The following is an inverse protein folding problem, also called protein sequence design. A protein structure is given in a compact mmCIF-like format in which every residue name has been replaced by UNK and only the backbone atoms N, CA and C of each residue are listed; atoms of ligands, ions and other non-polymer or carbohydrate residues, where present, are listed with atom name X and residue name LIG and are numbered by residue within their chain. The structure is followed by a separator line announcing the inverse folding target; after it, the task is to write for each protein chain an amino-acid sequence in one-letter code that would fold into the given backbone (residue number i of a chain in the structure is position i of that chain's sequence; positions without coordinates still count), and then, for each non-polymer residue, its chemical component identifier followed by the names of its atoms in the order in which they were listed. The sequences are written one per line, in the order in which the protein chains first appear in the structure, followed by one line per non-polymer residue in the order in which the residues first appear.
data_IF_803244017825
#
_entry.id   IF_803244017825
#
_cell.length_a   1.000
_cell.length_b   1.000
_cell.length_c   1.000
_cell.angle_alpha   90.00
_cell.angle_beta   90.00
_cell.angle_gamma   90.00
#
_symmetry.space_group_name_H-M   'P 1'
#
loop_
_entity.id
_entity.type
_entity.pdbx_description
1 polymer ?
#
# COMPACT_ATOMS: atom_id res chain seq x y z
N UNK A 1 -0.27 25.13 -22.93
CA UNK A 1 0.67 25.17 -22.32
C UNK A 1 0.10 25.55 -20.47
N UNK A 2 0.45 24.86 -19.66
CA UNK A 2 0.07 25.03 -18.44
C UNK A 2 1.11 25.98 -17.99
N UNK A 3 0.85 27.19 -17.19
CA UNK A 3 1.37 28.52 -17.11
C UNK A 3 1.92 27.38 -15.10
N UNK A 4 3.49 27.32 -15.43
CA UNK A 4 4.26 26.71 -13.92
C UNK A 4 3.56 27.96 -12.83
N UNK A 5 3.24 27.21 -11.78
CA UNK A 5 3.04 28.07 -10.29
C UNK A 5 4.09 28.55 -10.10
N UNK A 6 4.30 29.67 -9.79
CA UNK A 6 5.61 30.18 -9.15
C UNK A 6 5.45 30.66 -8.05
N UNK A 7 5.03 29.49 -6.88
CA UNK A 7 4.74 28.76 -5.85
C UNK A 7 6.02 27.85 -4.98
N UNK A 8 6.54 28.88 -3.84
CA UNK A 8 7.74 27.88 -3.03
C UNK A 8 6.76 27.20 -1.67
N UNK A 9 6.43 25.63 -1.87
CA UNK A 9 5.64 25.08 -0.45
C UNK A 9 6.69 24.68 0.55
N UNK A 10 6.74 25.33 1.43
CA UNK A 10 7.59 24.04 2.79
C UNK A 10 7.17 23.37 3.23
N UNK A 11 7.71 22.28 2.52
CA UNK A 11 7.60 20.87 3.04
C UNK A 11 8.60 19.98 4.14
N UNK A 12 8.16 19.82 5.13
CA UNK A 12 9.15 18.64 6.01
C UNK A 12 8.97 17.36 5.72
N UNK A 13 8.21 16.92 4.54
CA UNK A 13 8.35 15.89 4.27
C UNK A 13 9.32 15.34 3.17
N UNK A 14 9.78 16.19 2.30
CA UNK A 14 10.91 16.37 1.20
C UNK A 14 12.36 16.52 1.94
N UNK A 15 13.25 15.77 1.38
CA UNK A 15 14.75 15.67 2.10
C UNK A 15 15.45 17.26 1.28
N UNK A 16 15.29 17.72 0.13
CA UNK A 16 16.05 18.58 -0.82
C UNK A 16 14.99 19.64 -1.38
N UNK A 17 15.37 20.76 -0.74
CA UNK A 17 14.98 21.89 -1.94
C UNK A 17 15.22 21.36 -3.57
N UNK A 18 13.68 21.44 -4.27
CA UNK A 18 14.00 21.09 -5.35
C UNK A 18 12.85 22.44 -6.43
N UNK A 19 13.11 22.51 -7.76
CA UNK A 19 12.45 23.47 -8.69
C UNK A 19 12.42 22.47 -9.59
N UNK A 20 11.20 22.82 -11.52
CA UNK A 20 11.13 22.54 -12.11
C UNK A 20 11.99 23.89 -13.09
N UNK A 21 11.67 24.91 -12.29
CA UNK A 21 11.89 26.17 -13.42
C UNK A 21 13.30 26.30 -13.18
N UNK A 22 13.97 26.83 -14.00
CA UNK A 22 15.56 27.31 -13.97
C UNK A 22 16.21 28.30 -14.11
N UNK A 23 14.98 29.39 -14.31
CA UNK A 23 14.64 30.89 -14.04
C UNK A 23 14.99 31.09 -12.43
N UNK A 24 14.32 29.95 -11.40
CA UNK A 24 15.00 30.49 -10.05
C UNK A 24 16.55 30.50 -9.34
N UNK A 25 17.41 30.09 -10.86
CA UNK A 25 18.75 30.03 -10.13
C UNK A 25 19.56 31.45 -10.28
N UNK A 26 19.95 31.49 -9.32
CA UNK A 26 21.43 32.58 -9.53
C UNK A 26 22.43 32.20 -10.12
N UNK A 27 23.31 30.68 -9.56
CA UNK A 27 24.10 29.86 -10.26
C UNK A 27 23.13 28.18 -10.11
N UNK A 28 24.22 27.70 -11.39
CA UNK A 28 23.63 26.10 -11.86
C UNK A 28 25.05 25.55 -12.31
N UNK A 29 25.01 24.16 -11.75
CA UNK A 29 25.72 23.63 -12.03
C UNK A 29 25.25 22.03 -12.71
N UNK A 30 25.51 21.59 -13.83
CA UNK A 30 25.07 20.53 -13.76
C UNK A 30 25.49 19.14 -13.11
N UNK A 31 24.49 18.26 -13.32
CA UNK A 31 24.72 17.16 -12.25
C UNK A 31 26.23 16.55 -12.74
N UNK A 32 26.77 15.81 -11.99
CA UNK A 32 27.94 15.20 -12.27
C UNK A 32 27.83 13.64 -12.64
N UNK A 33 26.57 13.28 -12.23
CA UNK A 33 26.06 11.81 -12.02
C UNK A 33 24.25 11.80 -12.26
N UNK A 34 24.09 11.10 -12.99
CA UNK A 34 22.47 10.52 -12.99
C UNK A 34 22.11 10.44 -11.48
N UNK A 35 21.88 11.64 -11.19
CA UNK A 35 20.95 11.38 -10.09
C UNK A 35 19.62 11.64 -9.91
N UNK A 36 18.49 10.87 -9.45
CA UNK A 36 16.93 10.89 -9.75
C UNK A 36 16.33 11.20 -8.14
N UNK A 37 15.38 11.55 -8.13
CA UNK A 37 14.58 11.41 -7.16
C UNK A 37 13.30 11.28 -7.11
N UNK A 38 13.31 10.07 -6.13
CA UNK A 38 11.77 9.53 -6.05
C UNK A 38 11.42 10.24 -5.16
N UNK A 39 9.50 10.04 -5.22
CA UNK A 39 8.61 10.83 -4.91
C UNK A 39 7.27 9.60 -3.77
N UNK A 40 7.05 10.00 -3.17
CA UNK A 40 6.14 9.57 -2.03
C UNK A 40 4.97 8.18 -3.25
N UNK A 41 4.55 8.71 -4.40
CA UNK A 41 4.21 7.53 -5.37
C UNK A 41 5.09 6.90 -5.96
N UNK A 42 6.18 6.67 -5.61
CA UNK A 42 7.18 6.07 -6.06
C UNK A 42 7.56 6.35 -7.58
N UNK A 43 7.18 7.24 -8.31
CA UNK A 43 7.54 8.39 -9.26
C UNK A 43 9.37 8.75 -8.99
N UNK A 44 9.97 8.52 -10.44
CA UNK A 44 11.37 9.32 -10.36
C UNK A 44 11.36 9.98 -11.27
N UNK A 45 11.77 10.96 -10.95
CA UNK A 45 12.16 12.33 -12.35
C UNK A 45 13.90 12.72 -12.16
N UNK A 46 14.44 12.47 -13.12
CA UNK A 46 16.16 13.07 -13.13
C UNK A 46 16.24 14.26 -12.60
N UNK A 47 17.42 14.41 -11.63
CA UNK A 47 18.05 15.71 -11.79
C UNK A 47 18.91 16.38 -12.42
N UNK A 48 18.48 17.49 -12.93
CA UNK A 48 19.51 17.62 -14.46
C UNK A 48 20.70 18.84 -13.71
N UNK A 49 20.32 19.51 -13.07
CA UNK A 49 21.45 20.28 -12.22
C UNK A 49 21.21 20.93 -10.91
N UNK A 50 21.99 21.09 -10.21
CA UNK A 50 22.01 21.55 -8.61
C UNK A 50 22.43 23.37 -8.73
N UNK A 51 22.12 23.78 -8.33
CA UNK A 51 22.56 25.28 -7.87
C UNK A 51 21.95 25.89 -6.74
N UNK A 52 22.40 27.27 -6.82
CA UNK A 52 21.73 28.41 -5.60
C UNK A 52 20.18 28.81 -6.36
N UNK A 53 19.41 29.32 -5.66
CA UNK A 53 18.46 29.81 -5.49
C UNK A 53 18.16 31.28 -4.49
N UNK A 54 18.06 32.64 -5.21
CA UNK A 54 18.45 33.46 -3.90
C UNK A 54 16.81 33.81 -3.78
N UNK A 55 16.98 34.17 -1.95
CA UNK A 55 15.07 34.60 -2.05
C UNK A 55 15.26 36.33 -1.52
N UNK A 56 16.34 36.53 -1.01
CA UNK A 56 16.38 38.11 -0.85
C UNK A 56 17.92 37.97 -0.47
N UNK A 57 18.04 39.59 -0.35
CA UNK A 57 18.96 40.19 0.39
C UNK A 57 19.87 39.03 1.33
N UNK A 58 19.36 38.46 2.30
CA UNK A 58 19.92 38.08 3.37
C UNK A 58 19.76 36.12 3.31
N UNK A 59 19.19 35.73 2.73
CA UNK A 59 18.51 34.50 2.36
C UNK A 59 18.82 33.86 1.44
N UNK A 60 19.68 33.06 0.79
CA UNK A 60 19.71 32.03 -0.29
C UNK A 60 19.57 30.59 0.05
N UNK A 61 18.82 29.93 -1.00
CA UNK A 61 18.85 28.36 -0.77
C UNK A 61 19.85 27.19 -1.74
N UNK A 62 20.88 26.82 -0.79
CA UNK A 62 21.97 26.21 -1.28
C UNK A 62 21.62 24.72 -2.17
N UNK A 63 22.26 24.16 -2.66
CA UNK A 63 21.87 23.05 -3.44
C UNK A 63 20.63 22.35 -3.87
N UNK A 64 20.07 23.38 -4.57
CA UNK A 64 18.22 23.41 -4.60
C UNK A 64 18.55 22.15 -5.89
N UNK A 65 17.94 21.16 -6.16
CA UNK A 65 17.51 21.01 -6.76
C UNK A 65 16.65 20.97 -8.36
N UNK A 66 17.27 21.26 -9.63
CA UNK A 66 16.55 21.13 -10.82
C UNK A 66 16.09 20.14 -11.32
N UNK A 67 14.88 19.57 -11.21
CA UNK A 67 14.51 18.35 -11.36
C UNK A 67 13.38 18.43 -13.11
N UNK A 68 13.08 17.45 -13.66
CA UNK A 68 12.73 17.68 -14.43
C UNK A 68 10.89 17.02 -14.45
N UNK A 69 10.14 18.04 -15.39
CA UNK A 69 8.87 18.35 -15.33
C UNK A 69 7.95 17.97 -13.85
N UNK A 70 8.89 18.87 -12.72
CA UNK A 70 8.57 19.16 -11.21
C UNK A 70 7.27 20.21 -11.41
N UNK A 71 6.35 20.11 -10.84
CA UNK A 71 5.02 21.17 -11.18
C UNK A 71 5.19 22.37 -10.00
N UNK A 72 5.85 22.05 -8.65
CA UNK A 72 5.93 23.01 -8.16
C UNK A 72 7.29 23.14 -7.51
N UNK A 73 7.52 24.59 -6.99
CA UNK A 73 8.88 23.95 -5.89
C UNK A 73 9.05 23.63 -4.86
N UNK A 74 9.30 23.22 -3.96
CA UNK A 74 9.62 22.34 -2.69
C UNK A 74 10.54 22.81 -2.05
N UNK A 75 10.36 23.58 -0.69
CA UNK A 75 11.83 24.05 0.28
C UNK A 75 11.45 23.06 1.02
N UNK A 76 12.45 22.67 1.44
CA UNK A 76 12.71 21.20 2.46
C UNK A 76 13.63 22.09 3.83
N UNK A 77 12.15 21.86 4.56
CA UNK A 77 12.07 22.18 6.26
C UNK A 77 13.82 21.23 6.82
N UNK A 78 14.21 20.39 6.05
CA UNK A 78 14.97 19.59 6.68
C UNK A 78 16.62 20.09 6.24
N UNK A 79 16.38 20.61 4.72
CA UNK A 79 17.74 21.28 4.51
C UNK A 79 17.87 22.92 5.45
N UNK A 80 16.81 23.41 5.26
CA UNK A 80 17.06 24.86 6.20
C UNK A 80 17.60 24.53 7.08
N UNK A 81 16.83 23.41 8.28
CA UNK A 81 17.30 23.32 9.37
C UNK A 81 19.10 22.79 9.75
N UNK A 82 20.01 22.14 8.23
CA UNK A 82 21.09 21.53 8.06
C UNK A 82 22.03 23.01 7.98
N UNK A 83 21.49 23.99 7.65
CA UNK A 83 22.52 25.21 7.33
C UNK A 83 22.08 26.07 8.51
N UNK A 84 21.72 25.43 9.72
CA UNK A 84 21.69 26.44 10.91
C UNK A 84 20.39 27.51 10.91
N UNK A 85 19.47 27.07 10.18
CA UNK A 85 18.43 28.39 10.40
C UNK A 85 17.32 27.34 11.00
N UNK A 86 16.17 28.19 12.07
CA UNK A 86 15.12 27.56 12.43
C UNK A 86 14.02 27.90 11.90
N UNK A 87 12.89 26.99 11.92
CA UNK A 87 12.00 27.26 11.04
C UNK A 87 10.76 27.23 12.44
N UNK A 88 9.80 28.42 12.56
CA UNK A 88 9.08 28.43 13.49
C UNK A 88 7.68 28.51 12.81
N UNK A 89 6.79 27.18 13.23
CA UNK A 89 5.26 27.06 12.72
C UNK A 89 4.00 27.87 13.69
N UNK A 90 3.23 29.04 13.17
CA UNK A 90 2.66 29.19 14.42
C UNK A 90 1.38 29.51 13.00
N UNK A 91 0.24 29.29 14.05
CA UNK A 91 -1.30 30.13 13.48
C UNK A 91 -1.39 31.14 12.57
N UNK A 92 -0.55 32.02 13.24
CA UNK A 92 -0.92 33.80 12.37
C UNK A 92 0.44 34.18 11.82
N UNK A 93 1.10 33.52 11.68
CA UNK A 93 2.53 33.53 10.80
C UNK A 93 3.52 32.52 11.53
N UNK A 94 3.63 32.19 10.40
CA UNK A 94 5.31 31.21 10.36
C UNK A 94 6.55 31.87 9.58
N UNK A 95 7.81 31.61 10.40
CA UNK A 95 9.12 32.40 9.91
C UNK A 95 10.03 31.80 9.86
N UNK A 96 11.50 31.94 9.06
CA UNK A 96 12.40 31.32 9.38
C UNK A 96 13.43 32.13 9.82
N UNK A 97 14.23 31.72 10.60
CA UNK A 97 15.27 32.55 11.97
C UNK A 97 16.63 32.20 11.07
N UNK A 98 17.39 33.31 11.21
CA UNK A 98 18.97 32.93 11.58
C UNK A 98 19.71 32.77 12.24
N UNK A 99 20.85 32.43 13.04
CA UNK A 99 21.28 31.83 14.39
C UNK A 99 21.86 32.95 14.82
N UNK A 100 21.40 35.02 14.34
CA UNK A 100 21.28 35.70 15.22
C UNK A 100 19.87 36.07 15.69
N UNK A 101 19.11 35.13 15.40
CA UNK A 101 17.59 34.98 15.70
C UNK A 101 16.48 36.24 14.70
N UNK A 102 16.81 36.48 13.66
CA UNK A 102 16.59 37.54 13.20
C UNK A 102 15.78 36.51 11.92
N UNK A 103 14.50 37.26 11.29
CA UNK A 103 13.64 36.85 10.61
C UNK A 103 14.36 36.92 8.90
N UNK A 104 14.67 36.09 8.24
CA UNK A 104 14.91 36.13 7.33
C UNK A 104 13.74 35.10 5.89
N UNK A 105 13.18 34.68 6.29
CA UNK A 105 11.99 34.44 5.01
C UNK A 105 10.46 34.25 5.88
N UNK A 106 9.75 34.79 5.61
CA UNK A 106 8.13 34.98 6.11
C UNK A 106 7.46 33.66 5.17
N UNK A 107 7.04 32.85 5.99
CA UNK A 107 6.02 31.59 5.51
C UNK A 107 4.43 31.89 5.98
N UNK A 108 3.60 32.37 4.83
CA UNK A 108 2.41 32.71 4.85
C UNK A 108 1.50 30.95 4.46
N UNK A 109 0.08 31.32 5.64
CA UNK A 109 -0.89 29.87 5.44
C UNK A 109 -1.39 30.17 4.15
N UNK A 110 -1.53 28.77 3.25
CA UNK A 110 -2.30 28.94 2.32
C UNK A 110 -3.43 27.88 1.56
N UNK A 111 -4.88 28.11 3.02
CA UNK A 111 -5.29 26.83 3.05
C UNK A 111 -4.73 25.57 4.18
N UNK A 112 -4.43 24.55 3.05
CA UNK A 112 -3.68 23.61 3.96
C UNK A 112 -2.25 23.70 4.12
N UNK A 113 -1.75 24.29 3.48
CA UNK A 113 -0.05 24.01 3.12
C UNK A 113 0.24 25.46 3.67
N UNK A 114 2.07 25.78 4.21
CA UNK A 114 2.29 26.24 3.93
C UNK A 114 3.18 27.21 2.67
N UNK A 115 3.54 28.43 2.65
CA UNK A 115 3.55 28.87 1.33
C UNK A 115 5.52 29.84 1.79
N UNK A 116 6.62 29.51 1.29
CA UNK A 116 7.45 30.61 1.43
C UNK A 116 7.21 32.42 0.58
N UNK A 117 7.26 33.17 1.17
CA UNK A 117 7.13 34.22 0.79
C UNK A 117 8.23 34.95 0.37
N UNK A 118 8.87 34.55 -0.67
CA UNK A 118 9.90 35.57 -1.76
C UNK A 118 9.73 36.73 -2.07
N UNK A 119 10.18 37.48 -2.62
CA UNK A 119 10.18 38.84 -2.70
C UNK A 119 10.07 39.49 -4.06
N UNK A 120 9.54 38.72 -5.16
CA UNK A 120 8.96 38.21 -6.36
C UNK A 120 7.19 38.65 -5.88
N UNK A 121 6.38 39.31 -6.00
CA UNK A 121 4.96 39.03 -5.98
C UNK A 121 4.36 38.58 -7.27
N UNK A 122 4.18 37.40 -7.46
CA UNK A 122 3.38 37.05 -8.95
C UNK A 122 1.94 36.74 -8.16
N UNK A 123 0.98 37.24 -8.57
CA UNK A 123 -0.87 36.76 -7.89
C UNK A 123 -0.33 35.17 -8.05
N UNK A 124 -1.08 34.65 -6.86
CA UNK A 124 -1.77 33.31 -6.86
C UNK A 124 -3.04 32.45 -7.06
N UNK A 125 -2.52 31.82 -8.39
CA UNK A 125 -4.04 30.93 -8.25
C UNK A 125 -3.57 29.77 -7.75
N UNK A 126 -4.69 29.23 -7.05
CA UNK A 126 -4.60 28.05 -5.73
C UNK A 126 -4.93 27.11 -6.06
N UNK A 127 -3.75 25.85 -6.44
CA UNK A 127 -4.26 24.52 -6.99
C UNK A 127 -3.87 23.56 -5.44
N UNK A 128 -4.98 22.94 -4.89
CA UNK A 128 -4.14 22.14 -3.51
C UNK A 128 -3.71 20.87 -4.01
N UNK A 129 -2.24 20.57 -3.65
CA UNK A 129 -1.99 19.51 -3.77
C UNK A 129 -2.18 18.19 -3.35
N UNK A 130 -3.68 17.87 -3.02
CA UNK A 130 -4.01 16.83 -2.82
C UNK A 130 -4.77 16.37 -4.25
N UNK A 131 -5.14 16.90 -5.62
CA UNK A 131 -6.22 16.90 -6.03
C UNK A 131 -5.73 16.02 -7.31
N UNK A 132 -4.30 15.71 -7.30
CA UNK A 132 -3.93 14.77 -8.76
C UNK A 132 -4.06 13.07 -8.23
N UNK A 133 -3.88 13.08 -7.26
CA UNK A 133 -3.59 11.70 -7.24
C UNK A 133 -5.16 10.62 -7.28
N UNK A 134 -6.28 11.37 -6.84
CA UNK A 134 -8.00 10.69 -7.13
C UNK A 134 -7.91 9.78 -8.26
N UNK A 135 -7.39 10.64 -9.12
CA UNK A 135 -7.71 9.66 -10.75
C UNK A 135 -6.51 8.80 -11.24
N UNK A 136 -5.52 8.91 -10.80
CA UNK A 136 -4.41 7.56 -11.10
C UNK A 136 -4.36 6.47 -10.70
N UNK A 137 -4.82 5.74 -11.95
CA UNK A 137 -4.81 4.26 -11.70
C UNK A 137 -3.84 3.25 -10.89
N UNK A 138 -2.66 3.57 -11.19
CA UNK A 138 -1.17 3.10 -10.55
C UNK A 138 -1.28 3.73 -8.68
N UNK A 139 -1.66 4.27 -8.58
CA UNK A 139 -1.81 4.56 -6.76
C UNK A 139 -2.89 3.79 -6.71
N UNK A 140 -3.98 4.18 -6.97
CA UNK A 140 -5.47 3.22 -6.38
C UNK A 140 -4.64 1.37 -6.62
N UNK A 141 -3.93 1.43 -7.32
CA UNK A 141 -3.46 0.07 -7.88
C UNK A 141 -2.86 -0.60 -6.33
N UNK A 142 -1.39 0.25 -6.01
CA UNK A 142 -0.46 0.11 -5.44
C UNK A 142 -1.54 0.50 -4.06
N UNK A 143 -2.27 1.34 -4.02
CA UNK A 143 -3.06 1.45 -2.49
C UNK A 143 -3.96 0.26 -1.82
N UNK A 144 -5.10 -0.41 -3.23
CA UNK A 144 -5.31 -1.52 -3.06
C UNK A 144 -4.95 -3.30 -2.73
N UNK A 145 -3.61 -2.83 -2.55
CA UNK A 145 -2.50 -4.03 -2.82
C UNK A 145 -2.62 -4.67 -3.74
N UNK A 146 -1.87 -3.89 -5.11
CA UNK A 146 -1.90 -4.29 -6.41
C UNK A 146 -2.63 -4.75 -6.85
N UNK A 147 -4.14 -5.09 -6.87
CA UNK A 147 -5.38 -5.20 -7.48
C UNK A 147 -5.18 -4.86 -9.12
N UNK A 148 -5.86 -5.87 -9.78
CA UNK A 148 -5.58 -5.77 -11.25
C UNK A 148 -6.22 -4.97 -12.06
N UNK A 149 -5.45 -3.79 -12.62
CA UNK A 149 -6.09 -2.64 -13.40
C UNK A 149 -7.39 -2.50 -14.07
N UNK A 150 -7.94 -3.83 -14.87
CA UNK A 150 -9.05 -4.41 -15.29
C UNK A 150 -10.30 -4.19 -14.09
N UNK A 151 -9.74 -4.85 -12.88
CA UNK A 151 -10.61 -5.42 -11.66
C UNK A 151 -11.02 -3.90 -10.82
N UNK A 152 -9.56 -2.87 -10.83
CA UNK A 152 -9.64 -1.69 -10.23
C UNK A 152 -10.66 -0.69 -10.97
N UNK A 153 -10.76 -0.65 -12.54
CA UNK A 153 -11.67 0.07 -13.20
C UNK A 153 -13.13 -0.53 -12.94
N UNK A 154 -13.34 -1.91 -13.07
CA UNK A 154 -14.78 -1.99 -12.90
C UNK A 154 -15.69 -1.79 -11.60
N UNK A 155 -14.27 -2.29 -10.19
CA UNK A 155 -14.64 -1.38 -9.28
C UNK A 155 -15.32 0.21 -8.91
N UNK A 156 -14.33 1.02 -9.72
CA UNK A 156 -14.10 2.46 -10.33
C UNK A 156 -15.77 2.19 -10.61
N UNK A 157 -16.18 1.71 -11.93
CA UNK A 157 -17.29 2.35 -12.82
C UNK A 157 -18.56 1.55 -11.93
N UNK A 158 -18.70 0.71 -10.88
CA UNK A 158 -19.95 0.22 -10.72
C UNK A 158 -20.12 1.10 -9.09
N UNK A 159 -18.82 1.90 -8.76
CA UNK A 159 -19.33 2.42 -6.75
C UNK A 159 -18.95 1.69 -5.78
N UNK A 160 -18.22 0.40 -6.13
CA UNK A 160 -18.34 -0.14 -4.97
C UNK A 160 -17.69 -0.06 -3.97
N UNK A 161 -16.43 0.47 -4.24
CA UNK A 161 -15.58 1.06 -2.98
C UNK A 161 -15.10 2.21 -2.58
N UNK A 162 -16.45 2.67 -1.16
CA UNK A 162 -16.22 4.28 -0.85
C UNK A 162 -15.16 4.92 -1.20
N UNK A 163 -15.04 5.82 -1.90
CA UNK A 163 -13.96 7.16 -1.87
C UNK A 163 -12.85 6.87 -3.15
N UNK A 164 -13.39 5.48 -3.45
CA UNK A 164 -12.60 5.11 -4.92
C UNK A 164 -12.99 6.03 -5.79
N UNK A 165 -12.56 6.97 -6.82
CA UNK A 165 -13.08 7.81 -7.92
C UNK A 165 -13.43 7.62 -9.22
N UNK A 166 -14.13 7.85 -10.19
CA UNK A 166 -14.02 7.35 -11.23
C UNK A 166 -12.48 7.46 -12.34
N UNK A 167 -11.83 5.65 -12.17
CA UNK A 167 -11.07 5.57 -13.20
C UNK A 167 -11.05 5.58 -14.45
N UNK A 168 -10.40 6.03 -15.36
CA UNK A 168 -10.42 5.68 -17.04
C UNK A 168 -9.57 4.46 -16.95
N UNK A 169 -9.46 3.26 -17.54
CA UNK A 169 -9.23 2.35 -18.16
C UNK A 169 -7.78 2.84 -19.13
N UNK A 170 -6.01 2.78 -17.95
CA UNK A 170 -5.14 2.85 -19.35
C UNK A 170 -4.74 1.54 -19.38
N UNK A 171 -4.67 1.44 -20.71
CA UNK A 171 -3.73 -0.04 -21.13
C UNK A 171 -2.13 -0.09 -21.12
N UNK A 172 -1.70 0.72 -21.08
CA UNK A 172 -0.53 0.62 -21.22
C UNK A 172 0.77 0.65 -19.86
N UNK A 173 -0.29 0.47 -18.80
CA UNK A 173 0.34 0.69 -17.17
C UNK A 173 1.07 -0.84 -17.00
N UNK A 174 2.25 -0.84 -16.64
CA UNK A 174 3.04 -1.93 -15.94
C UNK A 174 3.28 -1.79 -14.63
N UNK A 175 3.20 -2.36 -13.71
CA UNK A 175 3.64 -2.15 -12.52
C UNK A 175 4.72 -3.50 -12.34
N UNK A 176 5.99 -3.12 -12.14
CA UNK A 176 7.04 -3.52 -11.96
C UNK A 176 7.20 -4.64 -11.17
N UNK A 177 6.51 -4.33 -9.54
CA UNK A 177 6.15 -5.18 -8.37
C UNK A 177 5.37 -6.65 -9.26
N UNK A 178 4.22 -6.04 -9.68
CA UNK A 178 3.42 -6.93 -9.92
C UNK A 178 3.81 -8.03 -10.86
N UNK A 179 4.97 -7.56 -12.25
CA UNK A 179 5.36 -8.46 -13.25
C UNK A 179 6.80 -9.34 -12.44
N UNK A 180 7.13 -8.76 -11.27
CA UNK A 180 8.49 -9.88 -10.67
C UNK A 180 7.55 -11.04 -9.71
N UNK A 181 6.39 -10.71 -9.25
CA UNK A 181 5.53 -11.16 -8.05
C UNK A 181 5.26 -12.60 -9.05
N UNK A 182 4.47 -12.11 -10.54
CA UNK A 182 4.20 -13.15 -11.55
C UNK A 182 5.00 -13.95 -11.63
N UNK A 183 6.22 -13.70 -11.97
CA UNK A 183 7.46 -14.98 -12.93
C UNK A 183 7.39 -16.02 -12.38
N UNK A 184 6.79 -16.61 -11.11
CA UNK A 184 6.80 -17.65 -10.66
C UNK A 184 5.72 -19.04 -10.71
N UNK A 185 4.32 -19.05 -11.74
CA UNK A 185 3.79 -19.95 -11.72
C UNK A 185 3.15 -20.05 -12.66
N UNK A 186 2.93 -21.46 -13.71
CA UNK A 186 1.80 -21.62 -14.81
C UNK A 186 0.59 -21.72 -14.61
N UNK A 187 -0.03 -21.37 -15.53
CA UNK A 187 -1.82 -21.20 -14.92
C UNK A 187 -2.15 -22.59 -15.35
N UNK A 188 -2.96 -23.10 -14.43
CA UNK A 188 -4.27 -24.03 -14.78
C UNK A 188 -5.95 -22.99 -14.90
N UNK A 189 -6.01 -24.32 -15.98
CA UNK A 189 -7.57 -23.80 -16.40
C UNK A 189 -8.34 -23.55 -14.81
N UNK A 190 -9.31 -22.65 -14.18
CA UNK A 190 -9.81 -22.41 -13.21
C UNK A 190 -11.51 -23.06 -13.64
N UNK A 191 -11.28 -24.02 -12.83
CA UNK A 191 -12.48 -24.97 -12.27
C UNK A 191 -13.46 -24.06 -11.33
N UNK A 192 -14.29 -23.37 -11.78
CA UNK A 192 -15.34 -22.51 -11.60
C UNK A 192 -16.96 -22.82 -10.98
N UNK A 193 -16.53 -23.71 -9.71
CA UNK A 193 -18.22 -24.20 -9.40
C UNK A 193 -17.96 -23.70 -8.03
N UNK A 194 -19.06 -22.97 -7.26
CA UNK A 194 -19.48 -22.31 -6.32
C UNK A 194 -20.37 -23.78 -5.70
N UNK A 195 -19.78 -24.25 -4.71
CA UNK A 195 -20.38 -25.78 -4.05
C UNK A 195 -21.80 -25.75 -3.15
N UNK A 196 -21.96 -23.95 -3.18
CA UNK A 196 -22.48 -23.25 -2.38
C UNK A 196 -23.79 -22.32 -2.81
N UNK A 197 -25.39 -22.47 -1.93
CA UNK A 197 -26.07 -21.40 -2.30
C UNK A 197 -26.16 -20.44 -1.36
N UNK A 198 -25.58 -20.36 -0.14
CA UNK A 198 -25.28 -19.42 0.42
C UNK A 198 -24.38 -19.12 1.21
N UNK A 199 -23.35 -17.99 1.79
CA UNK A 199 -22.71 -17.60 2.79
C UNK A 199 -22.27 -18.54 3.75
N UNK A 200 -21.45 -18.95 4.35
CA UNK A 200 -21.25 -19.99 5.29
C UNK A 200 -21.40 -21.43 5.56
N UNK A 201 -21.61 -21.93 4.40
CA UNK A 201 -22.27 -23.64 4.20
C UNK A 201 -20.98 -24.56 3.83
N UNK A 202 -19.87 -23.64 3.73
CA UNK A 202 -18.75 -24.74 3.45
C UNK A 202 -17.09 -23.62 3.45
N UNK A 203 -16.42 -24.40 4.35
CA UNK A 203 -15.72 -23.59 4.14
C UNK A 203 -14.05 -24.43 4.38
N UNK A 204 -13.32 -23.55 3.24
CA UNK A 204 -12.06 -24.23 2.88
C UNK A 204 -10.51 -23.54 3.70
N UNK A 205 -10.14 -25.15 4.35
CA UNK A 205 -9.11 -24.37 4.96
C UNK A 205 -7.69 -25.18 4.25
N UNK A 206 -6.49 -24.25 4.49
CA UNK A 206 -5.41 -24.53 4.59
C UNK A 206 -4.12 -24.06 5.55
N UNK A 207 -3.05 -24.73 5.58
CA UNK A 207 -1.80 -24.15 6.44
C UNK A 207 -0.74 -24.00 5.33
N UNK A 208 -0.42 -22.92 5.57
CA UNK A 208 0.90 -22.40 4.88
C UNK A 208 2.38 -22.29 5.81
N UNK A 209 3.00 -22.72 5.85
CA UNK A 209 4.46 -22.48 5.93
C UNK A 209 5.20 -23.65 6.40
N UNK A 210 6.60 -23.79 7.14
CA UNK A 210 7.01 -22.94 7.90
C UNK A 210 7.26 -21.84 6.92
N UNK A 211 7.30 -20.29 7.58
CA UNK A 211 7.84 -19.21 6.78
C UNK A 211 9.31 -19.47 6.84
N UNK A 212 9.83 -18.32 5.76
CA UNK A 212 11.57 -18.95 5.69
C UNK A 212 12.01 -17.75 7.04
N UNK A 213 11.23 -17.00 7.82
CA UNK A 213 11.61 -16.14 8.73
C UNK A 213 10.82 -15.80 9.94
N UNK A 214 11.07 -16.08 11.18
CA UNK A 214 10.12 -16.20 11.82
C UNK A 214 9.25 -14.37 12.01
N UNK A 215 8.01 -14.63 12.17
CA UNK A 215 7.41 -12.68 12.33
C UNK A 215 7.63 -11.99 13.01
N UNK A 216 7.22 -10.88 13.74
CA UNK A 216 7.29 -9.92 14.52
C UNK A 216 6.49 -10.61 15.92
N UNK A 217 5.60 -11.47 15.46
CA UNK A 217 4.63 -12.11 16.82
C UNK A 217 5.02 -13.31 16.96
N UNK A 218 6.62 -13.86 16.47
CA UNK A 218 6.87 -15.15 17.18
C UNK A 218 6.20 -16.52 16.43
N UNK A 219 5.47 -15.78 15.22
CA UNK A 219 5.09 -16.87 14.14
C UNK A 219 5.22 -17.50 12.64
N UNK A 220 4.85 -18.51 12.39
CA UNK A 220 6.05 -19.35 11.20
C UNK A 220 5.07 -19.87 10.31
N UNK A 221 3.49 -20.03 10.99
CA UNK A 221 2.51 -20.48 9.89
C UNK A 221 1.28 -19.47 10.20
N UNK A 222 0.73 -19.42 8.57
CA UNK A 222 -0.85 -19.05 8.53
C UNK A 222 -1.53 -20.19 8.05
N UNK A 223 -3.32 -19.92 8.78
CA UNK A 223 -4.00 -21.16 8.73
C UNK A 223 -5.24 -19.86 7.47
N UNK A 224 -5.36 -20.34 6.47
CA UNK A 224 -6.09 -19.65 5.72
C UNK A 224 -7.66 -20.58 5.27
N UNK A 225 -8.61 -19.43 6.52
CA UNK A 225 -9.88 -20.12 5.68
C UNK A 225 -10.87 -19.40 4.79
N UNK A 226 -11.47 -20.07 4.01
CA UNK A 226 -12.24 -19.59 2.98
C UNK A 226 -13.48 -19.76 2.63
N UNK A 227 -14.32 -19.08 2.87
CA UNK A 227 -16.47 -19.33 2.36
C UNK A 227 -16.13 -19.62 0.98
N UNK A 228 -16.69 -20.92 0.47
CA UNK A 228 -16.53 -21.14 -0.95
C UNK A 228 -17.43 -20.00 -1.61
N UNK A 229 -19.11 -19.36 -0.81
CA UNK A 229 -20.12 -18.86 -1.36
C UNK A 229 -18.89 -17.83 -1.68
N UNK A 230 -18.86 -16.78 -0.70
CA UNK A 230 -18.35 -14.93 -0.71
C UNK A 230 -17.01 -14.96 -1.40
N UNK A 231 -16.22 -16.48 -1.06
CA UNK A 231 -14.91 -15.93 -0.72
C UNK A 231 -13.90 -15.00 0.05
N UNK A 232 -15.03 -14.76 1.06
CA UNK A 232 -14.50 -14.22 2.14
C UNK A 232 -13.40 -14.86 2.76
N UNK A 233 -12.62 -14.11 3.79
CA UNK A 233 -11.73 -15.00 3.93
C UNK A 233 -10.87 -14.65 5.41
N UNK A 234 -10.21 -15.83 6.19
CA UNK A 234 -9.95 -15.08 7.74
C UNK A 234 -8.06 -15.97 7.73
N UNK A 235 -7.25 -15.31 8.27
CA UNK A 235 -5.99 -15.96 8.35
C UNK A 235 -5.46 -15.67 9.72
N UNK A 236 -5.09 -16.60 10.16
CA UNK A 236 -4.62 -16.48 11.65
C UNK A 236 -3.52 -17.28 11.80
N UNK A 237 -2.10 -16.35 12.61
CA UNK A 237 -1.25 -16.93 12.20
C UNK A 237 -0.44 -17.74 13.36
N UNK A 238 0.04 -18.35 13.48
CA UNK A 238 0.86 -19.74 14.18
C UNK A 238 1.98 -19.94 14.79
N UNK A 239 2.23 -20.30 15.96
CA UNK A 239 3.75 -20.58 16.14
C UNK A 239 3.99 -22.14 15.50
N UNK A 240 3.01 -23.02 15.97
CA UNK A 240 2.80 -24.35 15.78
C UNK A 240 1.76 -24.84 14.71
N UNK A 241 1.71 -25.61 13.89
CA UNK A 241 0.73 -25.97 13.45
C UNK A 241 -0.77 -26.45 14.13
N UNK A 242 -0.51 -27.25 15.62
CA UNK A 242 -1.68 -27.56 16.37
C UNK A 242 -2.28 -26.65 17.16
N UNK A 243 -2.05 -25.33 16.89
CA UNK A 243 -3.12 -24.30 16.86
C UNK A 243 -4.05 -23.95 15.81
N UNK A 244 -4.02 -24.99 14.60
CA UNK A 244 -5.11 -24.63 13.66
C UNK A 244 -6.46 -24.79 14.41
N UNK A 245 -6.74 -25.93 15.09
CA UNK A 245 -7.73 -26.17 15.77
C UNK A 245 -8.80 -25.44 16.28
N UNK A 246 -7.60 -24.69 17.48
CA UNK A 246 -8.39 -23.47 18.42
C UNK A 246 -8.69 -22.46 17.20
N UNK A 247 -7.83 -22.14 16.74
CA UNK A 247 -8.38 -20.81 15.49
C UNK A 247 -9.61 -20.92 14.96
N UNK A 248 -9.77 -22.40 14.27
CA UNK A 248 -10.81 -22.75 13.43
C UNK A 248 -12.34 -23.44 14.42
N UNK A 249 -11.70 -23.56 16.10
CA UNK A 249 -13.16 -23.04 16.62
C UNK A 249 -13.59 -22.08 17.26
N UNK A 250 -13.00 -21.24 17.42
CA UNK A 250 -12.79 -19.81 17.59
C UNK A 250 -13.52 -19.41 16.58
N UNK A 251 -13.13 -19.30 15.44
CA UNK A 251 -14.15 -18.61 14.06
C UNK A 251 -15.44 -19.21 13.84
N UNK A 252 -15.30 -20.53 14.30
CA UNK A 252 -17.03 -21.52 14.01
C UNK A 252 -17.53 -20.92 15.42
N UNK A 253 -17.79 -20.79 16.54
CA UNK A 253 -18.57 -20.19 17.49
C UNK A 253 -18.95 -18.27 17.02
N UNK A 254 -17.79 -18.25 16.30
CA UNK A 254 -18.35 -16.49 15.96
C UNK A 254 -19.51 -16.10 15.36
N UNK A 255 -18.95 -17.81 13.54
CA UNK A 255 -19.83 -17.62 12.75
C UNK A 255 -21.59 -18.05 13.03
N UNK A 256 -21.51 -19.18 13.80
CA UNK A 256 -22.48 -20.03 14.03
C UNK A 256 -23.45 -19.35 15.30
N UNK A 257 -23.01 -17.94 16.05
CA UNK A 257 -23.69 -17.11 16.89
C UNK A 257 -24.34 -15.53 15.89
N UNK A 258 -23.75 -15.32 14.65
CA UNK A 258 -24.29 -14.27 14.17
C UNK A 258 -25.04 -15.50 12.60
N UNK A 259 -24.86 -16.51 12.53
CA UNK A 259 -25.48 -17.36 11.55
C UNK A 259 -25.54 -18.53 11.69
N UNK A 260 -26.46 -18.78 13.05
CA UNK A 260 -26.78 -20.39 13.68
C UNK A 260 -26.93 -21.25 12.81
N UNK A 261 -26.26 -22.54 12.73
CA UNK A 261 -26.52 -23.99 12.06
C UNK A 261 -26.18 -23.44 10.36
N UNK A 262 -25.16 -22.63 10.00
CA UNK A 262 -24.99 -21.75 8.27
C UNK A 262 -23.84 -22.86 8.01
N UNK A 263 -23.28 -23.12 8.47
CA UNK A 263 -21.89 -24.29 8.45
C UNK A 263 -22.16 -25.60 8.72
N UNK A 264 -22.15 -25.93 7.61
CA UNK A 264 -22.73 -27.78 6.87
C UNK A 264 -21.32 -28.49 6.73
N UNK A 265 -20.39 -27.88 6.57
CA UNK A 265 -19.25 -28.46 6.11
C UNK A 265 -18.06 -27.91 5.83
N UNK A 266 -17.06 -28.67 6.15
CA UNK A 266 -15.43 -27.97 6.06
C UNK A 266 -14.59 -29.00 5.35
N UNK A 267 -13.69 -28.30 4.48
CA UNK A 267 -13.08 -29.08 3.37
C UNK A 267 -11.25 -28.52 3.72
N UNK A 268 -10.60 -29.48 4.08
CA UNK A 268 -8.89 -29.51 4.06
C UNK A 268 -8.34 -30.22 3.28
N UNK A 269 -7.07 -30.22 3.38
CA UNK A 269 -6.12 -31.68 2.89
C UNK A 269 -6.22 -32.56 4.00
N UNK A 270 -5.29 -33.90 3.92
CA UNK A 270 -5.50 -35.14 4.99
C UNK A 270 -3.91 -34.58 5.61
N UNK A 271 -3.58 -33.15 6.14
CA UNK A 271 -2.64 -32.81 7.20
C UNK A 271 -2.96 -33.33 8.31
N UNK A 272 -2.10 -33.57 9.25
CA UNK A 272 -1.63 -33.69 10.79
C UNK A 272 -2.76 -32.99 11.48
N UNK A 273 -2.81 -31.89 11.17
CA UNK A 273 -3.08 -30.36 11.86
C UNK A 273 -4.89 -30.62 11.41
N UNK A 274 -5.19 -31.02 10.83
CA UNK A 274 -6.85 -31.17 10.30
C UNK A 274 -7.31 -32.71 10.43
N UNK A 275 -6.27 -34.09 10.55
CA UNK A 275 -6.84 -34.50 10.84
C UNK A 275 -6.36 -35.49 11.93
N UNK A 276 -7.12 -35.17 12.97
CA UNK A 276 -7.13 -35.41 14.75
C UNK A 276 -8.01 -34.95 15.16
N UNK A 277 -8.25 -36.24 15.95
CA UNK A 277 -9.33 -36.52 16.86
C UNK A 277 -10.10 -35.37 17.88
N UNK A 278 -9.31 -34.18 17.96
CA UNK A 278 -10.00 -32.82 18.07
C UNK A 278 -11.06 -32.31 17.18
N UNK A 279 -10.37 -32.04 15.90
CA UNK A 279 -11.22 -31.81 14.77
C UNK A 279 -12.27 -33.00 14.62
N UNK A 280 -12.35 -34.16 14.46
CA UNK A 280 -12.90 -35.64 14.38
C UNK A 280 -14.09 -35.43 15.66
N UNK A 281 -14.04 -35.40 16.86
CA UNK A 281 -14.54 -35.11 17.85
C UNK A 281 -15.58 -34.03 17.86
N UNK A 282 -15.01 -32.82 17.38
CA UNK A 282 -15.73 -31.20 17.32
C UNK A 282 -16.94 -31.46 16.25
N UNK A 283 -16.11 -32.20 15.05
CA UNK A 283 -17.24 -32.05 13.84
C UNK A 283 -18.24 -32.86 14.19
N UNK A 284 -18.37 -33.66 15.01
CA UNK A 284 -19.04 -34.93 15.25
C UNK A 284 -19.95 -34.42 16.23
N UNK A 285 -19.73 -33.95 17.01
CA UNK A 285 -20.60 -33.25 18.40
C UNK A 285 -21.56 -32.10 17.40
N UNK A 286 -20.99 -30.92 16.70
CA UNK A 286 -21.71 -30.26 16.15
C UNK A 286 -22.92 -30.32 14.76
N UNK A 287 -22.06 -31.71 14.18
CA UNK A 287 -23.16 -31.99 13.19
C UNK A 287 -22.47 -31.72 11.68
N UNK A 288 -20.96 -31.16 11.78
CA UNK A 288 -20.08 -30.96 10.34
C UNK A 288 -19.73 -32.40 9.99
N UNK A 289 -19.71 -31.90 8.47
CA UNK A 289 -19.41 -32.87 7.63
C UNK A 289 -17.50 -32.62 7.35
N UNK A 290 -16.52 -32.92 7.38
CA UNK A 290 -15.05 -32.84 7.33
C UNK A 290 -15.31 -33.68 6.14
N UNK A 291 -14.70 -33.05 4.70
CA UNK A 291 -13.98 -33.32 3.49
C UNK A 291 -12.77 -33.33 3.78
N UNK A 292 -11.98 -34.32 3.08
CA UNK A 292 -10.79 -33.77 2.53
C UNK A 292 -10.42 -34.40 1.76
N UNK A 293 -9.66 -33.61 0.97
CA UNK A 293 -9.38 -33.11 -0.44
C UNK A 293 -8.40 -35.14 -0.74
N UNK A 294 -8.84 -35.30 -1.65
CA UNK A 294 -8.33 -36.42 -2.17
C UNK A 294 -6.54 -36.50 -2.32
N UNK A 295 -5.46 -37.11 -2.38
CA UNK A 295 -3.97 -37.34 -2.46
C UNK A 295 -4.11 -36.84 -3.82
N UNK A 296 -2.79 -36.15 -4.64
CA UNK A 296 -2.59 -35.87 -5.97
C UNK A 296 -3.85 -35.42 -6.91
N UNK A 297 -5.03 -35.07 -5.74
CA UNK A 297 -6.12 -33.99 -6.71
C UNK A 297 -6.04 -32.77 -6.24
N UNK A 298 -5.14 -31.94 -6.15
CA UNK A 298 -4.94 -30.88 -6.03
C UNK A 298 -6.04 -29.74 -6.57
N UNK A 299 -7.12 -30.20 -7.40
CA UNK A 299 -8.20 -29.43 -7.92
C UNK A 299 -9.41 -29.34 -6.57
N UNK A 300 -9.66 -30.10 -5.90
CA UNK A 300 -10.28 -29.75 -4.88
C UNK A 300 -10.36 -29.11 -3.57
N UNK A 301 -8.96 -28.65 -3.42
CA UNK A 301 -8.89 -27.32 -2.32
C UNK A 301 -8.16 -25.99 -2.74
N UNK A 302 -8.83 -26.44 -4.53
CA UNK A 302 -8.12 -24.97 -5.47
C UNK A 302 -8.50 -23.78 -4.56
N UNK A 303 -9.80 -23.60 -4.26
CA UNK A 303 -10.02 -22.86 -3.37
C UNK A 303 -9.41 -21.64 -2.79
N UNK A 304 -8.80 -22.73 -1.92
CA UNK A 304 -7.91 -22.12 -0.30
C UNK A 304 -6.67 -22.07 -1.10
N UNK A 305 -6.14 -22.57 -2.20
CA UNK A 305 -4.82 -22.70 -2.73
C UNK A 305 -4.67 -21.35 -3.54
N UNK A 306 -5.80 -21.18 -4.27
CA UNK A 306 -5.82 -19.94 -4.98
C UNK A 306 -5.78 -18.99 -4.07
N UNK A 307 -6.34 -18.91 -2.88
CA UNK A 307 -6.18 -17.71 -2.13
C UNK A 307 -4.94 -17.48 -1.35
N UNK A 308 -4.21 -18.62 -0.77
CA UNK A 308 -3.01 -18.55 -0.45
C UNK A 308 -2.03 -18.04 -1.90
N UNK A 309 -1.85 -18.34 -2.79
CA UNK A 309 -1.38 -17.63 -3.65
C UNK A 309 -1.64 -15.97 -3.88
N UNK A 310 -2.32 -15.46 -4.13
CA UNK A 310 -2.68 -14.15 -3.89
C UNK A 310 -2.58 -13.69 -2.85
N UNK A 311 -2.94 -13.91 -1.84
CA UNK A 311 -2.09 -13.20 -0.14
C UNK A 311 -0.54 -12.97 0.01
N UNK A 312 -0.17 -13.78 -0.88
CA UNK A 312 1.19 -14.19 -0.53
C UNK A 312 1.70 -13.61 -1.90
N UNK A 313 1.32 -13.15 -3.07
CA UNK A 313 1.49 -12.25 -3.80
C UNK A 313 1.37 -10.80 -3.88
N UNK A 314 0.07 -10.77 -3.13
CA UNK A 314 0.25 -9.28 -2.39
C UNK A 314 1.06 -8.89 -1.07
N UNK A 315 1.27 -9.67 -0.49
CA UNK A 315 2.02 -9.40 0.45
C UNK A 315 3.57 -9.51 0.02
N UNK A 316 4.00 -9.93 -0.50
CA UNK A 316 5.22 -9.86 -0.96
C UNK A 316 5.69 -8.93 -1.61
N UNK A 317 4.43 -8.03 -2.81
CA UNK A 317 4.50 -6.67 -3.42
C UNK A 317 4.71 -5.50 -2.33
N UNK A 318 3.97 -5.80 -1.18
CA UNK A 318 4.01 -4.69 -0.08
C UNK A 318 5.35 -4.87 0.39
N UNK A 319 5.80 -6.20 0.94
CA UNK A 319 7.18 -5.92 1.73
C UNK A 319 7.86 -5.14 0.70
N UNK A 320 8.14 -5.73 -0.46
CA UNK A 320 9.52 -4.97 -1.87
C UNK A 320 9.25 -3.63 -1.99
N UNK A 321 8.31 -3.52 -2.09
CA UNK A 321 7.46 -2.05 -2.78
C UNK A 321 8.09 -1.24 -1.99
N UNK A 322 8.30 -1.38 -0.72
CA UNK A 322 8.32 -0.39 0.36
C UNK A 322 9.48 -0.73 1.17
N UNK A 323 10.53 -1.72 0.77
CA UNK A 323 11.84 -2.46 1.46
C UNK A 323 11.54 -2.74 2.68
N UNK A 324 10.60 -3.45 2.98
CA UNK A 324 10.31 -3.79 4.40
C UNK A 324 11.02 -5.18 4.97
N UNK A 325 11.45 -5.26 5.93
CA UNK A 325 12.02 -6.36 6.89
C UNK A 325 11.00 -7.75 6.61
N UNK A 326 11.87 -9.02 5.89
CA UNK A 326 10.80 -10.00 5.95
C UNK A 326 9.83 -10.70 7.07
N UNK A 327 10.47 -10.31 8.09
CA UNK A 327 9.86 -10.45 9.69
C UNK A 327 8.71 -10.00 9.62
N UNK A 328 7.96 -8.61 8.74
CA UNK A 328 6.59 -8.37 8.56
C UNK A 328 5.61 -9.03 7.61
N UNK A 329 6.45 -10.24 7.51
CA UNK A 329 5.50 -11.17 6.94
C UNK A 329 4.10 -11.33 6.82
N UNK A 330 3.64 -11.29 8.12
CA UNK A 330 2.55 -11.68 8.99
C UNK A 330 1.38 -10.45 8.57
N UNK A 331 2.14 -9.31 9.35
CA UNK A 331 1.26 -8.19 9.14
C UNK A 331 0.55 -7.21 7.73
N UNK A 332 2.00 -8.12 6.44
CA UNK A 332 1.61 -7.79 5.09
C UNK A 332 0.42 -9.15 4.46
N UNK A 333 0.14 -10.54 5.36
CA UNK A 333 -0.42 -11.45 4.80
C UNK A 333 -1.97 -10.65 5.35
N UNK A 334 -1.89 -10.50 6.77
CA UNK A 334 -3.00 -10.09 7.49
C UNK A 334 -3.56 -8.28 6.42
N UNK A 335 -2.93 -7.77 6.02
CA UNK A 335 -3.07 -6.79 5.37
C UNK A 335 -3.75 -6.91 3.69
N UNK A 336 -3.14 -8.11 3.23
CA UNK A 336 -3.57 -8.47 2.31
C UNK A 336 -4.72 -9.37 2.06
N UNK A 337 -5.43 -10.01 3.31
CA UNK A 337 -6.80 -10.03 3.84
C UNK A 337 -7.42 -9.52 3.61
N UNK A 338 -7.35 -8.26 4.77
CA UNK A 338 -8.12 -7.35 4.63
C UNK A 338 -8.61 -6.17 3.70
N UNK A 339 -7.38 -6.21 2.74
CA UNK A 339 -8.10 -5.71 1.09
C UNK A 339 -8.43 -6.29 0.64
N UNK A 340 -8.31 -8.02 0.24
CA UNK A 340 -9.09 -9.08 -0.62
C UNK A 340 -10.36 -9.02 -0.40
N UNK A 341 -10.67 -8.96 1.50
CA UNK A 341 -12.37 -9.75 1.24
C UNK A 341 -12.99 -7.78 1.40
N UNK A 342 -12.05 -6.64 0.70
CA UNK A 342 -12.87 -5.48 0.21
C UNK A 342 -12.72 -5.25 -1.05
N UNK A 343 -11.87 -5.39 -1.81
CA UNK A 343 -11.67 -5.13 -3.38
C UNK A 343 -12.71 -6.97 -4.26
N UNK A 344 -12.56 -7.86 -3.85
CA UNK A 344 -12.55 -9.26 -4.51
C UNK A 344 -13.96 -9.56 -3.98
N UNK A 345 -15.23 -8.75 -3.88
CA UNK A 345 -16.40 -8.95 -3.52
C UNK A 345 -17.07 -9.59 -5.12
#
# INVERSE_FOLDING_TARGET
MARKENVWIVDSGCSRHMTGDKNWFSSLKKASKTESIIFGDASTSAVLATGLVKVNENFELKNVALVEDLKYNLLSVSQIVDENFEVHFKKTGSKVFDSCGDSVLNISRYGRVFKADFENPVSPVITCLVAKFDKDVMFWHCRLGHVGFGHLTRLSGLDLVRGLPKLKKDLDLVCTPCRHAKMVSTSHAPIVSVMTDAPGQLLHMDTVGPARVQSVGGKWYVLVIVDDFSRYSWVFFMATKDEAFQHFRGLFLRLDLEFPGSLKRIRSDNGGEFKNASFEQFCNERGLEHEFSSPRVPQQNGVVERKNRVLDEMARMMLDKYKTPRKFWAEAINTACYISNRVFL
#
